data_IF_252838650910
#
_entry.id   IF_252838650910
#
_cell.length_a   1.000
_cell.length_b   1.000
_cell.length_c   1.000
_cell.angle_alpha   90.00
_cell.angle_beta   90.00
_cell.angle_gamma   90.00
#
_symmetry.space_group_name_H-M   'P 1'
#
loop_
_entity.id
_entity.type
_entity.pdbx_description
1 polymer ?
#
# COMPACT_ATOMS: atom_id res chain seq x y z
N UNK A 1 20.07 -24.37 -102.52
CA UNK A 1 18.60 -24.54 -101.23
C UNK A 1 19.71 -24.81 -99.84
N UNK A 2 19.24 -23.49 -99.35
CA UNK A 2 19.20 -23.69 -97.64
C UNK A 2 18.23 -23.47 -97.29
N UNK A 3 17.96 -24.26 -95.91
CA UNK A 3 16.96 -24.13 -95.39
C UNK A 3 17.37 -23.28 -94.25
N UNK A 4 15.99 -22.09 -93.71
CA UNK A 4 16.53 -21.28 -92.66
C UNK A 4 15.80 -22.02 -91.47
N UNK A 5 16.70 -21.89 -90.40
CA UNK A 5 16.49 -22.42 -88.50
C UNK A 5 16.15 -21.29 -88.29
N UNK A 6 14.76 -21.12 -87.62
CA UNK A 6 14.12 -19.88 -86.82
C UNK A 6 14.96 -20.77 -85.34
N UNK A 7 14.94 -19.36 -84.79
CA UNK A 7 15.32 -19.80 -83.26
C UNK A 7 13.97 -19.05 -82.23
N UNK A 8 13.90 -19.56 -82.12
CA UNK A 8 12.50 -19.17 -80.77
C UNK A 8 13.27 -18.96 -79.48
N UNK A 9 13.43 -17.76 -79.70
CA UNK A 9 13.67 -17.09 -77.95
C UNK A 9 12.25 -17.20 -76.91
N UNK A 10 12.59 -18.51 -75.30
CA UNK A 10 11.70 -17.93 -74.65
C UNK A 10 12.31 -16.87 -73.40
N UNK A 11 11.03 -16.00 -73.62
CA UNK A 11 11.77 -14.89 -72.40
C UNK A 11 10.99 -15.78 -70.68
N UNK A 12 11.70 -15.87 -70.16
CA UNK A 12 11.13 -16.30 -68.87
C UNK A 12 11.00 -15.10 -68.14
N UNK A 13 9.83 -14.71 -67.58
CA UNK A 13 9.40 -13.85 -66.45
C UNK A 13 9.62 -13.99 -65.47
N UNK A 14 10.73 -13.63 -64.70
CA UNK A 14 10.49 -13.25 -62.95
C UNK A 14 9.39 -12.52 -62.28
N UNK A 15 8.80 -13.62 -61.46
CA UNK A 15 7.43 -13.37 -60.68
C UNK A 15 8.69 -12.99 -59.36
N UNK A 16 8.97 -11.24 -58.92
CA UNK A 16 9.04 -11.26 -57.66
C UNK A 16 8.05 -11.02 -56.69
N UNK A 17 7.79 -11.87 -56.00
CA UNK A 17 7.10 -11.78 -55.00
C UNK A 17 8.00 -11.49 -53.76
N UNK A 18 7.30 -10.02 -53.55
CA UNK A 18 7.71 -9.21 -52.60
C UNK A 18 6.75 -9.69 -51.06
N UNK A 19 7.44 -10.13 -50.59
CA UNK A 19 6.76 -10.78 -48.90
C UNK A 19 7.44 -9.33 -48.18
N UNK A 20 5.58 -8.94 -47.91
CA UNK A 20 5.70 -7.44 -46.89
C UNK A 20 6.13 -8.36 -45.54
N UNK A 21 6.95 -8.12 -44.74
CA UNK A 21 6.71 -8.23 -43.56
C UNK A 21 6.04 -7.29 -42.96
N UNK A 22 4.77 -7.90 -42.58
CA UNK A 22 4.11 -6.76 -41.85
C UNK A 22 4.87 -7.09 -40.11
N UNK A 23 5.46 -5.90 -39.88
CA UNK A 23 5.79 -5.69 -38.38
C UNK A 23 5.03 -5.66 -37.66
N UNK A 24 4.67 -6.68 -36.49
CA UNK A 24 3.73 -6.68 -35.55
C UNK A 24 4.25 -5.69 -34.16
N UNK A 25 3.57 -4.73 -34.90
CA UNK A 25 3.82 -3.61 -33.23
C UNK A 25 3.59 -4.38 -31.96
N UNK A 26 4.75 -4.91 -31.39
CA UNK A 26 4.87 -5.55 -30.04
C UNK A 26 4.47 -4.20 -29.14
N UNK A 27 3.18 -3.98 -28.61
CA UNK A 27 2.96 -3.23 -27.82
C UNK A 27 3.09 -3.47 -26.48
N UNK A 28 4.54 -2.94 -26.23
CA UNK A 28 5.22 -2.90 -25.38
C UNK A 28 3.92 -2.75 -23.69
N UNK A 29 3.96 -3.88 -22.87
CA UNK A 29 3.30 -3.55 -21.74
C UNK A 29 4.39 -2.76 -20.83
N UNK A 30 3.29 -2.07 -19.84
CA UNK A 30 3.77 -1.12 -18.86
C UNK A 30 4.97 -1.85 -18.29
N UNK A 31 5.89 -0.64 -18.63
CA UNK A 31 7.27 -1.72 -17.72
C UNK A 31 7.37 -2.20 -16.18
N UNK A 32 7.86 -3.18 -15.65
CA UNK A 32 7.64 -3.62 -14.72
C UNK A 32 7.77 -2.72 -13.52
N UNK A 33 7.52 -1.88 -11.91
CA UNK A 33 7.82 -0.80 -11.22
C UNK A 33 9.08 -1.05 -10.85
N UNK A 34 9.74 -0.26 -10.59
CA UNK A 34 11.65 -0.02 -10.28
C UNK A 34 11.41 0.44 -8.37
N UNK A 35 12.02 -0.25 -7.94
CA UNK A 35 11.82 0.00 -6.94
C UNK A 35 12.94 0.66 -6.73
N UNK A 36 12.59 2.09 -5.50
CA UNK A 36 13.72 3.74 -5.18
C UNK A 36 15.11 3.20 -4.18
N UNK A 37 15.77 3.10 -4.78
CA UNK A 37 17.09 2.95 -3.93
C UNK A 37 17.26 3.92 -2.95
N UNK A 38 18.22 3.43 -1.44
CA UNK A 38 17.86 4.23 -0.55
C UNK A 38 19.40 5.10 -1.13
N UNK A 39 19.36 6.43 -1.17
CA UNK A 39 20.41 7.12 -1.37
C UNK A 39 21.25 8.24 -0.29
N UNK A 40 22.60 8.22 -0.82
CA UNK A 40 22.70 9.34 0.61
C UNK A 40 22.63 10.72 1.32
N UNK A 41 21.79 11.16 0.31
CA UNK A 41 20.82 12.10 1.16
C UNK A 41 19.87 11.55 1.81
N UNK A 42 19.03 10.40 1.56
CA UNK A 42 17.99 9.58 2.56
C UNK A 42 18.68 9.35 3.58
N UNK A 43 19.85 9.35 3.88
CA UNK A 43 20.38 8.72 5.00
C UNK A 43 20.47 9.76 6.35
N UNK A 44 20.09 10.90 5.77
CA UNK A 44 20.58 11.82 7.14
C UNK A 44 19.03 11.98 7.72
N UNK A 45 19.90 12.10 9.18
CA UNK A 45 18.56 12.10 10.14
C UNK A 45 17.80 10.29 9.95
N UNK A 46 17.95 9.70 9.18
CA UNK A 46 17.10 8.74 9.26
C UNK A 46 17.18 7.72 10.08
N UNK A 47 16.78 6.97 11.23
CA UNK A 47 16.52 6.16 12.12
C UNK A 47 15.90 5.27 12.09
N UNK A 48 15.37 4.46 11.13
CA UNK A 48 14.71 3.50 10.95
C UNK A 48 14.10 3.65 9.30
N UNK A 49 14.36 2.09 8.71
CA UNK A 49 13.49 1.95 7.57
C UNK A 49 13.25 0.31 7.31
N UNK A 50 12.05 0.05 6.45
CA UNK A 50 12.46 -1.34 5.65
C UNK A 50 12.56 -0.85 4.04
N UNK A 51 13.46 -1.30 3.89
CA UNK A 51 13.04 -1.34 1.74
C UNK A 51 12.72 -2.59 1.28
N UNK A 52 12.76 -3.60 1.85
CA UNK A 52 12.08 -4.87 1.51
C UNK A 52 13.02 -5.28 0.16
N UNK A 53 14.23 -4.93 -0.23
CA UNK A 53 15.39 -5.34 -0.52
C UNK A 53 15.65 -6.69 -0.44
N UNK A 54 15.10 -7.61 0.30
CA UNK A 54 16.38 -8.49 0.52
C UNK A 54 15.02 -9.43 1.82
N UNK A 55 14.88 -11.54 1.21
CA UNK A 55 14.02 -12.27 1.64
C UNK A 55 13.14 -12.19 0.73
N UNK A 56 12.07 -12.97 1.18
CA UNK A 56 10.79 -13.70 0.62
C UNK A 56 9.52 -13.08 1.39
N UNK A 57 10.09 -12.80 2.57
CA UNK A 57 8.79 -12.48 3.58
C UNK A 57 9.34 -11.04 4.18
N UNK A 58 8.47 -10.46 5.13
CA UNK A 58 8.38 -9.12 6.01
C UNK A 58 9.86 -9.59 7.27
N UNK A 59 10.52 -8.67 7.43
CA UNK A 59 11.86 -9.44 8.09
C UNK A 59 11.26 -9.32 9.60
N UNK A 60 11.50 -10.68 10.25
CA UNK A 60 11.04 -10.74 11.93
C UNK A 60 11.33 -9.95 12.62
N UNK A 61 12.74 -9.63 12.48
CA UNK A 61 13.13 -8.52 13.29
C UNK A 61 12.28 -6.97 13.26
N UNK A 62 11.87 -6.84 12.33
CA UNK A 62 10.97 -5.36 12.13
C UNK A 62 9.60 -5.71 12.07
N UNK A 63 9.15 -6.94 11.59
CA UNK A 63 7.50 -7.11 11.78
C UNK A 63 7.25 -8.68 12.48
N UNK A 64 5.84 -8.34 13.00
CA UNK A 64 4.95 -9.39 13.52
C UNK A 64 3.74 -9.05 12.84
N UNK A 65 3.11 -10.37 12.65
CA UNK A 65 1.65 -10.94 12.16
C UNK A 65 0.86 -10.62 13.32
N UNK A 66 -0.51 -9.99 12.33
CA UNK A 66 -1.58 -10.24 13.20
C UNK A 66 -2.24 -11.04 12.42
N UNK A 67 -2.76 -12.35 13.36
CA UNK A 67 -3.56 -13.65 12.20
C UNK A 67 -4.82 -13.30 13.08
N UNK A 68 -6.18 -13.66 11.82
CA UNK A 68 -6.99 -14.10 12.49
C UNK A 68 -8.35 -12.70 11.70
N UNK A 69 -9.41 -12.85 11.93
CA UNK A 69 -10.52 -11.82 12.11
C UNK A 69 -10.67 -10.51 13.59
N UNK A 70 -9.80 -10.80 14.17
CA UNK A 70 -10.39 -9.92 15.47
C UNK A 70 -10.56 -10.28 16.39
N UNK A 71 -11.67 -11.44 16.30
CA UNK A 71 -12.48 -12.43 17.54
C UNK A 71 -10.99 -13.05 18.87
N UNK A 72 -10.29 -13.07 18.27
CA UNK A 72 -9.26 -13.49 19.44
C UNK A 72 -8.59 -12.35 19.99
N UNK A 73 -9.20 -10.98 19.67
CA UNK A 73 -8.50 -9.93 20.62
C UNK A 73 -9.64 -9.47 21.15
N UNK A 74 -11.03 -10.12 21.03
CA UNK A 74 -12.35 -10.00 21.31
C UNK A 74 -12.87 -8.61 20.85
N UNK A 75 -12.36 -8.30 19.47
CA UNK A 75 -12.69 -7.45 18.15
C UNK A 75 -13.27 -7.48 17.12
N UNK A 76 -14.32 -8.96 17.13
CA UNK A 76 -14.81 -9.57 15.53
C UNK A 76 -14.77 -8.54 14.98
N UNK A 77 -14.17 -8.88 13.27
CA UNK A 77 -14.36 -7.74 12.27
C UNK A 77 -13.18 -6.84 12.46
N UNK A 78 -12.24 -7.15 13.62
CA UNK A 78 -11.38 -5.92 13.96
C UNK A 78 -11.92 -4.50 14.59
N UNK A 79 -12.96 -4.88 14.98
CA UNK A 79 -14.36 -3.62 16.03
C UNK A 79 -15.14 -2.55 14.08
N UNK A 80 -14.57 -3.16 13.24
CA UNK A 80 -15.23 -1.93 11.87
C UNK A 80 -15.73 -2.62 11.04
N UNK A 81 -16.21 -4.41 10.89
CA UNK A 81 -16.66 -4.75 10.27
C UNK A 81 -16.07 -5.25 9.33
N UNK A 82 -14.93 -5.40 9.01
CA UNK A 82 -13.76 -6.32 8.37
C UNK A 82 -14.51 -7.19 8.12
N UNK A 83 -14.30 -7.95 6.73
CA UNK A 83 -14.54 -9.21 6.48
C UNK A 83 -13.72 -10.65 6.36
N UNK A 84 -12.47 -9.96 6.29
CA UNK A 84 -10.97 -11.26 6.01
C UNK A 84 -10.54 -11.94 7.11
N UNK A 85 -10.29 -12.92 7.06
CA UNK A 85 -9.11 -13.69 7.62
C UNK A 85 -7.81 -13.07 7.62
N UNK A 86 -7.11 -12.15 8.59
CA UNK A 86 -5.37 -11.75 8.18
C UNK A 86 -4.88 -13.21 8.43
N UNK A 87 -3.55 -13.74 7.33
CA UNK A 87 -2.99 -14.75 7.32
C UNK A 87 -1.40 -14.38 7.26
N UNK A 88 -0.42 -15.05 7.24
CA UNK A 88 0.99 -14.74 6.91
C UNK A 88 1.69 -15.78 5.79
N UNK A 89 0.71 -15.91 5.02
CA UNK A 89 0.92 -17.34 3.99
C UNK A 89 1.44 -15.96 2.56
N UNK A 90 2.42 -17.04 2.10
CA UNK A 90 2.56 -16.23 0.59
C UNK A 90 1.90 -15.48 -0.34
N UNK A 91 0.47 -16.21 -0.08
CA UNK A 91 -0.82 -15.58 -1.09
C UNK A 91 -0.74 -14.25 -0.88
N UNK A 92 -1.22 -14.09 0.45
CA UNK A 92 -1.09 -12.70 1.29
C UNK A 92 -0.36 -11.42 1.39
N UNK A 93 1.20 -12.02 1.66
CA UNK A 93 1.74 -11.19 2.09
C UNK A 93 3.45 -11.99 1.38
N UNK A 94 4.24 -10.92 0.54
CA UNK A 94 5.38 -11.66 0.31
C UNK A 94 6.53 -10.00 0.37
N UNK A 95 7.59 -10.60 0.02
CA UNK A 95 8.94 -9.58 -0.35
C UNK A 95 9.19 -9.71 -1.64
N UNK A 96 8.91 -9.09 -2.33
CA UNK A 96 10.08 -9.71 -3.64
C UNK A 96 10.17 -8.19 -5.02
N UNK A 97 11.33 -8.22 -5.32
CA UNK A 97 12.10 -7.10 -6.14
C UNK A 97 11.83 -6.00 -5.56
N UNK A 98 12.73 -5.89 -4.45
CA UNK A 98 12.41 -4.66 -3.51
C UNK A 98 11.19 -4.04 -3.27
N UNK A 99 9.97 -4.75 -3.29
CA UNK A 99 8.23 -4.18 -2.71
C UNK A 99 8.10 -5.42 -1.77
N UNK A 100 7.88 -4.87 -0.50
CA UNK A 100 6.51 -5.72 0.14
C UNK A 100 5.05 -5.48 -0.67
N UNK A 101 4.77 -6.79 -0.54
CA UNK A 101 3.33 -6.80 -1.63
C UNK A 101 2.27 -7.56 -0.65
N UNK A 102 0.76 -6.87 0.11
CA UNK A 102 -0.10 -6.98 0.86
C UNK A 102 -1.14 -7.60 -0.60
N UNK A 103 -1.53 -8.77 -0.59
CA UNK A 103 -2.70 -8.96 -1.77
C UNK A 103 -4.01 -9.98 -0.61
N UNK A 104 -4.80 -8.83 -1.13
CA UNK A 104 -6.59 -9.32 -0.53
C UNK A 104 -6.54 -10.34 -1.85
N UNK A 105 -7.52 -11.51 -1.40
CA UNK A 105 -7.97 -12.41 -2.16
C UNK A 105 -9.40 -12.54 -1.79
N UNK A 106 -9.93 -13.32 -2.82
CA UNK A 106 -11.23 -13.82 -2.74
C UNK A 106 -11.39 -15.25 -2.65
N UNK A 107 -11.36 -16.33 -1.38
CA UNK A 107 -11.10 -17.49 -1.45
C UNK A 107 -12.22 -17.81 0.39
N UNK A 108 -12.23 -18.76 0.39
CA UNK A 108 -12.67 -19.11 1.54
C UNK A 108 -11.92 -19.51 2.57
N UNK A 109 -11.63 -19.29 3.66
CA UNK A 109 -10.22 -19.32 5.00
C UNK A 109 -10.95 -19.19 5.81
N UNK A 110 -10.40 -19.69 6.55
CA UNK A 110 -11.52 -20.31 8.54
C UNK A 110 -12.52 -19.39 8.23
N UNK A 111 -13.69 -19.89 7.71
CA UNK A 111 -15.04 -18.97 8.09
C UNK A 111 -15.54 -17.79 7.33
N UNK A 112 -13.80 -17.18 6.53
CA UNK A 112 -14.41 -16.23 5.48
C UNK A 112 -14.41 -16.29 4.38
N UNK A 113 -14.91 -15.29 2.99
CA UNK A 113 -15.30 -15.09 2.17
C UNK A 113 -13.47 -14.58 1.94
N UNK A 114 -12.60 -13.99 2.21
CA UNK A 114 -11.88 -12.82 1.93
C UNK A 114 -10.58 -13.27 3.16
N UNK A 115 -9.49 -12.93 1.98
CA UNK A 115 -7.93 -13.29 3.12
C UNK A 115 -7.01 -12.07 2.58
N UNK A 116 -6.11 -11.91 3.52
CA UNK A 116 -5.03 -10.56 3.40
C UNK A 116 -4.38 -10.93 4.48
N UNK A 117 -3.39 -9.83 4.43
CA UNK A 117 -2.24 -9.74 5.47
C UNK A 117 -2.51 -8.22 6.55
N UNK A 118 -2.03 -8.41 7.80
CA UNK A 118 -1.58 -7.51 8.65
C UNK A 118 -0.16 -7.98 9.28
N UNK A 119 0.54 -6.79 9.15
CA UNK A 119 2.15 -6.76 9.76
C UNK A 119 1.87 -5.47 10.80
N UNK A 120 2.55 -5.18 12.16
CA UNK A 120 2.66 -4.18 12.68
C UNK A 120 4.40 -5.02 13.21
N UNK A 121 4.66 -3.28 13.78
CA UNK A 121 6.24 -3.44 14.57
C UNK A 121 6.50 -3.35 15.96
N UNK A 122 5.03 -3.33 16.24
CA UNK A 122 4.97 -3.21 18.15
C UNK A 122 6.20 -4.41 18.58
N UNK A 123 6.47 -3.83 19.44
CA UNK A 123 7.85 -4.51 20.32
C UNK A 123 9.01 -4.53 19.94
N UNK A 124 9.06 -3.59 18.09
CA UNK A 124 10.22 -3.80 17.30
C UNK A 124 10.62 -2.62 17.55
N UNK A 125 9.72 -1.76 16.91
CA UNK A 125 9.94 -0.78 16.40
C UNK A 125 9.22 0.23 16.70
N UNK A 126 9.56 1.77 17.53
CA UNK A 126 8.46 2.33 17.92
C UNK A 126 9.16 3.97 17.43
N UNK A 127 8.36 5.14 16.99
CA UNK A 127 8.86 6.46 17.33
C UNK A 127 8.40 7.44 18.04
N UNK A 128 8.48 8.21 18.53
CA UNK A 128 7.86 9.48 18.63
C UNK A 128 8.43 10.67 17.88
N UNK A 129 7.62 11.59 17.10
CA UNK A 129 8.15 12.45 16.59
C UNK A 129 9.30 12.33 15.42
N UNK A 130 9.14 13.28 14.71
CA UNK A 130 9.83 13.08 13.76
C UNK A 130 8.91 12.64 12.35
N UNK A 131 9.64 12.12 11.02
CA UNK A 131 9.37 12.47 9.97
C UNK A 131 9.28 10.52 8.88
N UNK A 132 7.94 10.38 8.96
CA UNK A 132 7.78 9.46 8.19
C UNK A 132 7.63 9.11 6.80
N UNK A 133 8.34 8.55 5.92
CA UNK A 133 7.72 8.43 4.52
C UNK A 133 7.51 6.97 4.06
N UNK A 134 6.47 6.94 3.08
CA UNK A 134 6.31 5.41 2.51
C UNK A 134 6.22 5.92 1.25
N UNK A 135 6.50 5.04 0.59
CA UNK A 135 6.39 4.71 -0.82
C UNK A 135 5.59 3.72 -1.07
N UNK A 136 4.42 4.07 -1.72
CA UNK A 136 3.37 2.96 -1.91
C UNK A 136 2.65 3.36 -3.34
N UNK A 137 1.95 1.71 -3.88
CA UNK A 137 1.09 2.15 -4.68
C UNK A 137 -0.05 1.15 -4.49
N UNK A 138 -1.50 2.21 -4.18
CA UNK A 138 -2.77 0.92 -3.43
C UNK A 138 -3.39 0.44 -4.35
N UNK A 139 -4.06 0.19 -4.18
CA UNK A 139 -5.19 -1.54 -4.82
C UNK A 139 -5.96 -0.27 -5.22
N UNK A 140 -6.78 -0.80 -6.59
CA UNK A 140 -7.54 -0.29 -7.12
C UNK A 140 -9.40 -0.80 -7.17
N UNK A 141 -9.98 -1.93 -6.66
CA UNK A 141 -10.44 -2.39 -6.59
C UNK A 141 -11.82 -2.11 -5.70
N UNK A 142 -12.86 -1.63 -5.82
CA UNK A 142 -14.00 -1.35 -4.51
C UNK A 142 -13.42 -2.55 -3.84
N UNK A 143 -14.34 -2.43 -2.78
CA UNK A 143 -14.07 -3.54 -1.33
C UNK A 143 -12.79 -3.36 -0.53
N UNK A 144 -12.02 -2.52 -1.21
CA UNK A 144 -10.74 -3.07 -0.51
C UNK A 144 -10.42 -1.79 0.53
N UNK A 145 -9.87 -1.85 1.87
CA UNK A 145 -9.60 -0.85 2.46
C UNK A 145 -7.72 -0.82 3.17
N UNK A 146 -6.85 -0.76 1.95
CA UNK A 146 -5.34 -0.38 2.15
C UNK A 146 -5.17 0.52 3.47
N UNK A 147 -4.17 0.46 4.44
CA UNK A 147 -4.23 1.37 5.33
C UNK A 147 -2.22 0.99 5.87
N UNK A 148 -1.70 1.83 5.65
CA UNK A 148 -0.51 2.54 6.72
C UNK A 148 -0.79 3.28 7.53
N UNK A 149 -1.05 3.11 8.87
CA UNK A 149 -1.11 3.84 9.78
C UNK A 149 -0.08 3.26 11.61
N UNK A 150 -0.36 3.99 12.33
CA UNK A 150 0.08 4.11 13.88
C UNK A 150 -0.51 3.94 15.53
N UNK A 151 -0.20 3.26 15.73
CA UNK A 151 -0.98 3.11 17.02
C UNK A 151 -0.26 3.27 18.51
N UNK A 152 -0.41 3.63 19.07
CA UNK A 152 0.34 4.18 20.60
C UNK A 152 0.71 2.95 21.13
N UNK A 153 1.81 3.28 21.81
CA UNK A 153 2.71 1.72 22.19
C UNK A 153 1.48 1.53 23.88
N UNK A 154 0.88 2.42 24.48
CA UNK A 154 0.29 2.80 25.66
C UNK A 154 -1.08 1.53 25.23
N UNK A 155 -1.61 1.26 24.28
CA UNK A 155 -2.81 0.43 23.80
C UNK A 155 -2.50 -0.78 24.61
N UNK A 156 -2.02 -1.43 25.43
CA UNK A 156 -2.08 -2.74 26.65
C UNK A 156 -2.81 -2.35 27.54
N UNK A 157 -2.18 -0.99 27.88
CA UNK A 157 -2.78 -0.26 29.07
C UNK A 157 -3.73 0.62 29.19
N UNK A 158 -4.09 1.52 28.41
CA UNK A 158 -5.34 2.32 28.20
C UNK A 158 -6.74 1.72 26.61
N UNK A 159 -5.98 0.72 26.17
CA UNK A 159 -6.80 0.35 25.17
C UNK A 159 -7.05 1.45 24.24
N UNK A 160 -8.08 1.68 22.94
CA UNK A 160 -8.41 2.16 21.91
C UNK A 160 -9.56 2.97 22.43
N UNK A 161 -9.54 4.47 22.51
CA UNK A 161 -8.83 5.50 21.74
C UNK A 161 -7.95 6.04 22.72
N UNK A 162 -7.61 5.82 23.53
CA UNK A 162 -7.09 6.48 24.58
C UNK A 162 -5.30 6.82 24.19
N UNK A 163 -5.29 5.29 24.10
CA UNK A 163 -3.79 4.86 23.28
C UNK A 163 -3.02 6.14 22.61
N UNK A 164 -4.30 6.60 21.52
CA UNK A 164 -4.02 7.09 20.17
C UNK A 164 -3.78 6.73 18.55
N UNK A 165 -4.22 6.69 18.13
CA UNK A 165 -4.06 6.35 16.50
C UNK A 165 -4.10 7.50 15.27
N UNK A 166 -3.02 7.24 14.76
CA UNK A 166 -2.89 8.05 13.37
C UNK A 166 -2.11 7.45 11.95
N UNK A 167 -3.70 7.66 11.25
CA UNK A 167 -3.60 7.08 9.72
C UNK A 167 -2.84 8.24 8.52
N UNK A 168 -1.87 7.38 8.32
CA UNK A 168 -0.66 8.39 7.44
C UNK A 168 -1.59 7.83 5.62
N UNK A 169 -1.83 6.69 5.52
CA UNK A 169 -2.50 6.18 4.57
C UNK A 169 -3.56 5.52 4.23
N UNK A 170 -4.97 5.81 4.08
CA UNK A 170 -6.15 4.82 4.11
C UNK A 170 -6.85 5.66 2.51
N UNK A 171 -7.10 4.32 2.34
CA UNK A 171 -8.34 4.75 1.13
C UNK A 171 -9.47 3.93 1.05
N UNK A 172 -10.91 4.88 0.89
CA UNK A 172 -11.74 4.40 0.94
C UNK A 172 -11.91 2.98 -0.41
N UNK A 173 -12.59 2.01 0.23
CA UNK A 173 -12.99 0.87 -0.84
C UNK A 173 -14.33 1.20 -2.30
N UNK A 174 -14.95 2.68 -1.70
CA UNK A 174 -15.98 3.06 -2.61
C UNK A 174 -15.41 3.90 -3.12
N UNK A 175 -14.18 4.51 -3.46
CA UNK A 175 -13.78 6.13 -4.01
C UNK A 175 -12.45 5.84 -4.11
N UNK A 176 -11.41 5.25 -5.03
CA UNK A 176 -9.97 5.02 -5.24
C UNK A 176 -9.33 5.96 -5.88
N UNK A 177 -10.15 7.17 -5.93
CA UNK A 177 -9.39 8.64 -6.61
C UNK A 177 -8.81 9.15 -5.44
N UNK A 178 -9.66 9.05 -3.89
CA UNK A 178 -8.84 9.68 -3.16
C UNK A 178 -7.70 9.37 -2.06
N UNK A 179 -7.30 9.31 -1.51
CA UNK A 179 -7.02 9.11 0.06
C UNK A 179 -7.10 10.07 1.20
N UNK A 180 -6.99 9.47 2.07
CA UNK A 180 -7.17 10.30 3.22
C UNK A 180 -6.49 10.24 4.53
N UNK A 181 -6.25 11.19 5.70
CA UNK A 181 -5.63 11.18 6.25
C UNK A 181 -6.53 11.25 7.62
N UNK A 182 -5.71 10.44 8.53
CA UNK A 182 -6.99 10.98 9.96
C UNK A 182 -5.74 10.52 11.39
N UNK A 183 -6.67 11.59 12.53
CA UNK A 183 -5.93 11.04 13.73
C UNK A 183 -6.86 10.68 14.71
N UNK A 184 -7.33 9.83 15.75
CA UNK A 184 -8.06 9.32 16.98
C UNK A 184 -7.87 9.52 17.96
N UNK A 185 -8.10 9.55 19.31
CA UNK A 185 -7.75 10.01 20.60
C UNK A 185 -9.81 10.04 21.84
N UNK A 186 -9.02 9.56 22.55
CA UNK A 186 -10.25 9.88 23.60
C UNK A 186 -10.15 11.58 24.05
N UNK A 187 -10.51 12.89 23.73
CA UNK A 187 -10.91 13.72 24.26
C UNK A 187 -11.39 13.90 26.01
N UNK A 188 -10.18 14.12 26.61
CA UNK A 188 -10.42 13.90 27.90
C UNK A 188 -11.38 15.65 28.41
N UNK A 189 -11.38 16.34 27.63
CA UNK A 189 -12.31 17.84 27.67
C UNK A 189 -14.26 17.58 27.40
N UNK A 190 -13.82 16.58 26.42
CA UNK A 190 -15.15 16.61 26.03
C UNK A 190 -15.79 14.59 26.58
N UNK A 191 -14.92 14.00 27.08
CA UNK A 191 -15.18 13.09 27.80
C UNK A 191 -15.85 11.75 26.87
N UNK A 192 -15.17 11.93 25.91
CA UNK A 192 -15.95 11.33 23.74
C UNK A 192 -14.81 11.01 23.38
N UNK A 193 -14.77 9.69 22.41
CA UNK A 193 -14.21 9.65 21.39
C UNK A 193 -13.60 10.95 20.42
N UNK A 194 -12.58 11.31 19.80
CA UNK A 194 -12.47 12.39 19.34
C UNK A 194 -11.89 11.78 17.87
N UNK A 195 -12.00 12.57 16.93
CA UNK A 195 -11.35 12.43 15.20
C UNK A 195 -11.41 13.44 14.66
N UNK A 196 -10.28 13.66 13.90
CA UNK A 196 -9.79 14.61 13.00
C UNK A 196 -9.30 14.17 11.62
N UNK A 197 -10.29 13.91 10.48
CA UNK A 197 -10.01 13.45 8.91
C UNK A 197 -9.65 14.36 7.49
N UNK A 198 -9.22 14.28 6.50
CA UNK A 198 -9.33 14.74 5.91
C UNK A 198 -8.74 13.85 4.63
N UNK A 199 -9.96 14.22 3.52
CA UNK A 199 -9.55 13.57 2.11
C UNK A 199 -9.60 14.68 1.07
N UNK A 200 -8.37 13.90 0.30
CA UNK A 200 -7.76 14.65 -1.24
C UNK A 200 -8.26 14.15 -2.36
N UNK A 201 -8.31 14.40 -3.75
CA UNK A 201 -8.49 13.73 -4.59
C UNK A 201 -6.89 13.81 -5.19
N UNK A 202 -5.80 12.75 -5.65
CA UNK A 202 -4.81 12.20 -6.10
C UNK A 202 -5.02 11.99 -7.57
N UNK A 203 -4.31 12.06 -8.64
CA UNK A 203 -4.44 11.37 -9.80
C UNK A 203 -3.31 10.10 -9.54
N UNK A 204 -3.25 9.09 -9.90
CA UNK A 204 -2.36 7.95 -10.16
C UNK A 204 -2.07 7.41 -8.76
N UNK A 205 -3.01 6.96 -7.79
CA UNK A 205 -3.14 6.24 -6.53
C UNK A 205 -2.80 4.52 -6.82
N UNK A 206 -3.53 4.55 -7.49
CA UNK A 206 -3.58 2.95 -7.76
C UNK A 206 -3.06 2.47 -9.22
N UNK A 207 -2.08 3.48 -10.01
CA UNK A 207 -1.53 3.45 -11.03
C UNK A 207 -0.23 3.26 -11.09
N UNK A 208 0.14 4.53 -9.63
CA UNK A 208 1.98 5.01 -9.95
C UNK A 208 2.30 4.45 -8.36
N UNK A 209 3.42 4.71 -7.95
CA UNK A 209 3.97 4.92 -6.52
C UNK A 209 4.05 6.34 -6.48
N UNK A 210 3.44 6.52 -4.93
CA UNK A 210 3.48 7.98 -4.33
C UNK A 210 4.30 8.23 -3.57
N UNK A 211 4.74 9.08 -2.23
CA UNK A 211 5.20 9.20 -1.52
C UNK A 211 4.20 9.74 -0.62
N UNK A 212 4.08 9.43 0.45
CA UNK A 212 2.94 9.63 1.66
C UNK A 212 4.41 9.56 2.80
N UNK A 213 4.06 11.22 3.13
CA UNK A 213 4.90 11.86 4.17
C UNK A 213 4.16 12.29 5.38
N UNK A 214 4.30 11.86 6.42
CA UNK A 214 3.78 12.04 8.12
C UNK A 214 4.73 12.83 8.61
N UNK A 215 5.00 14.02 9.22
CA UNK A 215 5.55 15.07 10.38
C UNK A 215 4.82 15.16 11.11
N UNK A 216 5.43 14.80 12.53
CA UNK A 216 5.30 15.12 13.62
C UNK A 216 6.06 15.49 14.24
N UNK A 217 5.33 16.62 15.18
CA UNK A 217 6.25 17.36 16.21
C UNK A 217 5.42 17.74 17.81
N UNK A 218 6.11 18.23 18.44
CA UNK A 218 5.35 18.30 19.76
C UNK A 218 4.01 18.65 19.50
N UNK A 219 3.86 19.77 18.46
CA UNK A 219 2.98 20.70 18.62
C UNK A 219 1.66 20.88 17.33
N UNK A 220 2.45 19.88 16.30
CA UNK A 220 1.53 19.79 14.76
C UNK A 220 1.91 18.42 14.21
N UNK A 221 0.74 18.00 13.36
CA UNK A 221 1.18 16.70 12.73
C UNK A 221 -0.24 17.23 10.85
N UNK A 222 1.51 17.07 10.45
CA UNK A 222 1.03 16.87 8.44
C UNK A 222 1.03 16.18 7.59
N UNK A 223 0.38 16.17 6.74
CA UNK A 223 0.12 14.95 5.85
C UNK A 223 0.57 15.36 4.50
N UNK A 224 1.46 14.61 3.50
CA UNK A 224 1.32 15.13 2.12
C UNK A 224 1.65 13.64 1.51
N UNK A 225 1.42 13.87 0.00
CA UNK A 225 0.96 13.11 -0.96
C UNK A 225 2.12 13.90 -2.04
N UNK A 226 3.22 13.47 -2.10
CA UNK A 226 4.24 13.66 -2.92
C UNK A 226 4.58 15.00 -2.45
N UNK A 227 4.48 16.17 -2.73
CA UNK A 227 5.00 17.28 -2.32
C UNK A 227 4.29 18.54 -1.87
N UNK A 228 2.78 17.67 -2.12
CA UNK A 228 1.63 18.39 -1.36
C UNK A 228 0.85 18.20 -0.36
N UNK A 229 1.39 19.45 0.50
CA UNK A 229 0.45 19.10 2.14
C UNK A 229 -1.30 19.33 1.61
N UNK A 230 -1.98 18.28 2.35
CA UNK A 230 -3.70 17.72 2.49
C UNK A 230 -4.09 17.79 3.68
N UNK A 231 -3.47 17.84 4.92
CA UNK A 231 -3.51 17.63 6.01
C UNK A 231 -2.54 18.61 6.99
N UNK A 232 -3.49 19.15 8.15
CA UNK A 232 -2.45 19.76 9.29
C UNK A 232 -3.03 19.91 10.36
N UNK A 233 -3.11 19.07 11.45
CA UNK A 233 -3.61 18.96 12.80
C UNK A 233 -2.94 19.83 14.17
N UNK A 234 -3.35 20.81 14.65
CA UNK A 234 -2.93 20.99 15.63
C UNK A 234 -2.72 20.20 17.11
N UNK A 235 -2.13 19.83 17.58
CA UNK A 235 -2.08 18.75 18.84
C UNK A 235 -1.22 19.70 20.34
N UNK A 236 -1.56 18.34 21.14
CA UNK A 236 -0.85 19.37 22.70
C UNK A 236 -0.82 18.09 23.48
N UNK A 237 -0.28 18.98 24.69
CA UNK A 237 -0.14 17.94 25.56
C UNK A 237 -1.20 16.82 26.53
N UNK A 238 -2.63 17.36 26.05
CA UNK A 238 -3.67 16.67 26.81
C UNK A 238 -3.96 15.34 25.60
N UNK A 239 -3.28 15.39 24.63
CA UNK A 239 -3.67 14.33 23.28
C UNK A 239 -3.05 13.23 23.95
N UNK A 240 -2.50 11.79 23.53
CA UNK A 240 -1.83 10.87 23.43
C UNK A 240 -0.84 11.21 22.45
N UNK A 241 -0.55 11.83 21.31
CA UNK A 241 0.09 12.19 20.22
C UNK A 241 1.21 12.29 21.33
N UNK A 242 1.71 12.48 22.71
CA UNK A 242 3.18 12.60 23.14
C UNK A 242 3.81 11.23 23.45
N UNK A 243 3.25 10.39 23.03
CA UNK A 243 4.03 8.87 23.63
C UNK A 243 4.72 8.54 22.04
N UNK A 244 5.35 7.40 22.17
CA UNK A 244 5.92 6.58 20.90
C UNK A 244 4.83 5.85 19.92
N UNK A 245 4.65 5.36 19.12
CA UNK A 245 4.11 4.87 18.41
C UNK A 245 4.57 3.78 16.85
N UNK A 246 3.88 2.53 17.18
CA UNK A 246 4.37 1.56 16.14
C UNK A 246 3.91 1.42 14.99
N UNK A 247 4.32 1.23 13.97
CA UNK A 247 3.81 1.34 12.45
C UNK A 247 2.73 0.05 12.05
N UNK A 248 1.33 -0.15 11.55
CA UNK A 248 0.70 -0.75 11.24
C UNK A 248 0.30 -0.71 9.90
N UNK A 249 0.65 -1.89 9.16
CA UNK A 249 0.41 -1.71 7.36
C UNK A 249 -1.05 -3.36 7.06
N UNK A 250 -1.75 -3.05 6.34
CA UNK A 250 -2.90 -4.16 5.72
C UNK A 250 -3.94 -3.33 4.70
N UNK A 251 -4.28 -4.27 4.41
CA UNK A 251 -5.57 -4.25 3.20
C UNK A 251 -6.84 -4.77 4.14
N UNK A 252 -7.75 -4.12 4.62
CA UNK A 252 -9.50 -4.53 5.25
C UNK A 252 -9.42 -4.96 3.75
N UNK A 253 -10.81 -6.15 4.18
CA UNK A 253 -12.10 -6.21 3.06
C UNK A 253 -13.54 -5.76 3.41
N UNK A 254 -14.30 -4.83 2.93
CA UNK A 254 -15.34 -4.34 3.60
C UNK A 254 -15.46 -3.39 4.34
N UNK A 255 -16.48 -3.47 5.54
CA UNK A 255 -16.25 -2.64 6.92
C UNK A 255 -16.73 -1.46 6.20
N UNK A 256 -16.43 -0.51 7.29
CA UNK A 256 -16.65 0.93 7.84
C UNK A 256 -16.08 1.61 6.67
N UNK A 257 -14.78 1.60 5.66
CA UNK A 257 -14.44 2.23 5.39
C UNK A 257 -13.63 1.23 3.80
N UNK A 258 -14.38 0.14 3.33
CA UNK A 258 -13.73 -0.69 2.49
C UNK A 258 -15.35 -0.96 2.17
N UNK A 259 -16.43 -0.65 2.04
CA UNK A 259 -17.65 -0.59 1.88
C UNK A 259 -18.14 -2.31 1.33
N UNK A 260 -19.25 -1.84 0.24
CA UNK A 260 -19.12 -3.51 -0.17
C UNK A 260 -18.52 -3.84 -1.34
N UNK A 261 -18.23 -5.52 -1.41
CA UNK A 261 -16.75 -5.89 -2.38
C UNK A 261 -17.75 -6.17 -3.31
N UNK A 262 -17.28 -6.49 -4.61
CA UNK A 262 -17.93 -6.53 -5.91
C UNK A 262 -18.14 -8.01 -5.95
N UNK A 263 -19.43 -8.92 -6.19
CA UNK A 263 -19.26 -10.29 -6.39
C UNK A 263 -18.37 -10.56 -8.11
N UNK A 264 -17.57 -11.78 -7.35
CA UNK A 264 -15.89 -12.11 -8.18
C UNK A 264 -15.02 -11.13 -8.15
N UNK A 265 -15.11 -10.39 -7.20
CA UNK A 265 -13.24 -9.92 -6.28
C UNK A 265 -12.75 -11.54 -6.02
N UNK A 266 -11.48 -11.21 -6.85
CA UNK A 266 -10.84 -12.21 -7.25
C UNK A 266 -9.31 -11.43 -6.14
N UNK A 267 -8.20 -10.62 -6.73
CA UNK A 267 -7.37 -10.45 -5.73
C UNK A 267 -7.27 -8.70 -5.99
N UNK A 268 -6.55 -8.12 -5.26
CA UNK A 268 -6.30 -6.97 -5.38
C UNK A 268 -4.68 -6.90 -4.25
N UNK A 269 -3.90 -5.60 -4.72
CA UNK A 269 -2.72 -5.70 -4.46
C UNK A 269 -2.45 -4.08 -3.32
N UNK A 270 -1.91 -3.91 -2.15
CA UNK A 270 -1.12 -2.73 -1.99
C UNK A 270 0.82 -3.38 -2.13
N UNK A 271 1.37 -2.29 -2.75
CA UNK A 271 2.79 -2.63 -2.88
C UNK A 271 3.22 -1.57 -2.31
N UNK A 272 4.22 -1.81 -1.25
CA UNK A 272 5.00 -0.72 -0.68
C UNK A 272 6.66 -1.14 -0.85
N UNK A 273 7.18 0.03 -1.68
CA UNK A 273 8.61 -0.01 -1.99
C UNK A 273 9.20 0.29 -0.72
N UNK A 274 9.08 1.56 0.38
CA UNK A 274 9.91 1.46 1.38
C UNK A 274 9.09 2.15 2.42
N UNK A 275 9.49 1.68 4.03
CA UNK A 275 8.87 2.57 4.64
C UNK A 275 10.18 3.51 5.45
N UNK A 276 10.34 4.62 5.81
CA UNK A 276 11.55 5.41 6.18
C UNK A 276 11.21 6.15 7.18
N UNK A 277 11.97 6.09 8.67
CA UNK A 277 11.48 6.91 9.77
C UNK A 277 13.22 7.94 9.74
N UNK A 278 12.84 9.34 9.97
CA UNK A 278 13.85 10.40 10.04
C UNK A 278 13.24 11.18 11.12
N UNK A 279 14.33 11.55 12.51
CA UNK A 279 14.36 12.04 13.39
C UNK A 279 14.15 13.71 12.95
N UNK A 280 13.73 15.05 13.33
CA UNK A 280 13.41 15.76 13.35
C UNK A 280 14.59 16.73 13.16
#
# INVERSE_FOLDING_TARGET
MPRALLSTAFLLSALFISCSKDSEDVVEGPAAPVAETLSESDRIGLVWSDEFDSGTAPNSANWTYEIGDGSAQGIPGWGNGEQQFYTNRPENIDVANGFLTITARGENYSGKNYTSARIKTQEKFSFKYGRMVVRAKLPSKSGTWPAVWLLGNSIPKVGWPRCGEIDVIEQRGTDKTKIMGAVHWFDQGTNANAKYDKEVSVAGLTTEFKKYTFEWTPTVVRYFVDNTKYFEMTINESMPFNDPFFIVTNIAMGGTLGGPIPSGFSTDKLMIDYIRVYEN
#
